data_IF_470476720320
#
_entry.id   IF_470476720320
#
_cell.length_a   1.000
_cell.length_b   1.000
_cell.length_c   1.000
_cell.angle_alpha   90.00
_cell.angle_beta   90.00
_cell.angle_gamma   90.00
#
_symmetry.space_group_name_H-M   'P 1'
#
loop_
_entity.id
_entity.type
_entity.pdbx_description
1 polymer ?
#
# COMPACT_ATOMS: atom_id res chain seq x y z
N UNK A 1 6.14 21.76 28.31
CA UNK A 1 5.44 21.78 27.18
C UNK A 1 3.90 21.27 28.07
N UNK A 2 2.82 21.70 27.62
CA UNK A 2 1.49 21.55 28.21
C UNK A 2 0.87 20.34 27.23
N UNK A 3 0.63 19.65 27.61
CA UNK A 3 -0.48 18.78 26.68
C UNK A 3 -1.50 19.05 26.50
N UNK A 4 -2.35 19.74 25.42
CA UNK A 4 -3.26 20.21 25.48
C UNK A 4 -4.38 18.95 24.80
N UNK A 5 -5.72 18.57 25.21
CA UNK A 5 -6.22 18.10 25.22
C UNK A 5 -7.04 17.94 23.12
N UNK A 6 -6.99 16.80 22.43
CA UNK A 6 -7.48 16.93 21.35
C UNK A 6 -8.98 17.62 21.07
N UNK A 7 -8.71 18.44 20.35
CA UNK A 7 -10.38 18.76 19.77
C UNK A 7 -11.14 17.48 19.23
N UNK A 8 -12.35 17.06 19.68
CA UNK A 8 -13.26 16.30 19.85
C UNK A 8 -13.69 16.49 18.24
N UNK A 9 -13.94 15.86 17.27
CA UNK A 9 -14.45 15.87 15.64
C UNK A 9 -15.94 14.98 16.09
N UNK A 10 -16.89 15.28 15.31
CA UNK A 10 -17.94 14.32 15.47
C UNK A 10 -17.50 13.58 14.18
N UNK A 11 -18.79 12.49 14.17
CA UNK A 11 -18.51 10.91 13.10
C UNK A 11 -18.76 11.87 11.88
N UNK A 12 -18.05 11.31 11.27
CA UNK A 12 -17.98 11.91 9.48
C UNK A 12 -18.94 10.52 8.71
N UNK A 13 -19.66 11.28 7.60
CA UNK A 13 -20.59 10.34 7.11
C UNK A 13 -19.80 9.19 6.07
N UNK A 14 -18.23 8.94 6.15
CA UNK A 14 -17.88 7.72 5.85
C UNK A 14 -16.94 6.75 6.64
N UNK A 15 -17.27 7.24 8.26
CA UNK A 15 -17.10 6.24 9.49
C UNK A 15 -16.90 5.02 9.13
N UNK A 16 -18.35 4.45 9.00
CA UNK A 16 -19.08 2.99 8.39
C UNK A 16 -17.95 2.49 7.32
N UNK A 17 -17.79 3.16 6.23
CA UNK A 17 -17.12 2.42 5.29
C UNK A 17 -15.88 2.21 5.37
N UNK A 18 -15.33 3.51 5.85
CA UNK A 18 -13.50 3.49 6.18
C UNK A 18 -13.58 2.22 7.32
N UNK A 19 -14.20 1.79 8.13
CA UNK A 19 -14.28 1.23 9.03
C UNK A 19 -14.09 -0.09 8.48
N UNK A 20 -15.06 -0.65 7.88
CA UNK A 20 -15.68 -1.97 6.78
C UNK A 20 -14.14 -2.20 5.92
N UNK A 21 -14.26 -1.18 5.29
CA UNK A 21 -12.59 -1.48 4.32
C UNK A 21 -11.58 -1.91 5.16
N UNK A 22 -11.20 -0.90 6.24
CA UNK A 22 -9.57 -1.60 6.85
C UNK A 22 -10.20 -2.55 7.89
N UNK A 23 -11.02 -2.89 8.05
CA UNK A 23 -11.15 -4.24 8.91
C UNK A 23 -11.04 -5.48 7.71
N UNK A 24 -11.57 -5.48 6.74
CA UNK A 24 -11.45 -6.34 5.67
C UNK A 24 -9.69 -6.45 5.21
N UNK A 25 -8.96 -5.32 5.17
CA UNK A 25 -7.61 -5.51 4.62
C UNK A 25 -6.95 -5.97 5.99
N UNK A 26 -7.38 -5.79 7.10
CA UNK A 26 -6.94 -6.10 8.62
C UNK A 26 -7.09 -7.94 8.37
N UNK A 27 -7.81 -8.41 8.03
CA UNK A 27 -8.73 -9.46 7.66
C UNK A 27 -7.93 -10.20 6.91
N UNK A 28 -7.32 -9.76 5.69
CA UNK A 28 -6.31 -10.11 4.99
C UNK A 28 -4.63 -10.24 5.33
N UNK A 29 -4.58 -9.16 6.42
CA UNK A 29 -3.21 -9.38 7.17
C UNK A 29 -2.92 -10.22 8.43
N UNK A 30 -4.55 -10.63 8.72
CA UNK A 30 -4.15 -12.00 9.52
C UNK A 30 -3.65 -13.41 8.91
N UNK A 31 -3.86 -13.53 7.87
CA UNK A 31 -3.35 -14.36 6.98
C UNK A 31 -1.77 -14.69 7.51
N UNK A 32 -1.36 -16.22 8.10
CA UNK A 32 -0.18 -16.10 8.52
C UNK A 32 1.23 -16.48 6.94
N UNK A 33 -0.04 -16.89 5.60
CA UNK A 33 0.62 -16.97 4.35
C UNK A 33 0.55 -15.62 3.55
N UNK A 34 0.18 -14.93 4.36
CA UNK A 34 -0.41 -13.52 3.52
C UNK A 34 0.51 -12.54 2.43
N UNK A 35 0.50 -12.57 1.50
CA UNK A 35 1.33 -11.80 0.69
C UNK A 35 1.10 -10.55 0.47
N UNK A 36 1.92 -9.95 1.47
CA UNK A 36 1.80 -8.46 2.05
C UNK A 36 1.98 -7.41 0.85
N UNK A 37 2.93 -7.90 0.10
CA UNK A 37 3.40 -7.02 -0.89
C UNK A 37 2.12 -6.66 -1.69
N UNK A 38 1.56 -8.12 -2.63
CA UNK A 38 0.95 -8.10 -3.20
C UNK A 38 -0.43 -6.97 -2.89
N UNK A 39 -0.56 -7.24 -1.78
CA UNK A 39 -1.96 -6.57 -0.44
C UNK A 39 -1.76 -4.71 -0.41
N UNK A 40 -0.41 -4.96 -0.52
CA UNK A 40 0.13 -3.71 -0.23
C UNK A 40 -0.72 -2.84 -1.89
N UNK A 41 0.21 -3.76 -2.46
CA UNK A 41 -0.30 -3.15 -4.19
C UNK A 41 -1.47 -2.35 -4.46
N UNK A 42 -2.25 -4.07 -3.92
CA UNK A 42 -4.15 -3.92 -4.40
C UNK A 42 -4.25 -2.77 -4.06
N UNK A 43 -3.82 -2.22 -2.79
CA UNK A 43 -5.02 -1.69 -1.76
C UNK A 43 -4.49 -0.09 -2.31
N UNK A 44 -3.41 0.05 -3.00
CA UNK A 44 -2.39 1.46 -3.09
C UNK A 44 -3.14 1.78 -4.83
N UNK A 45 -3.69 0.57 -5.58
CA UNK A 45 -3.76 0.85 -6.79
C UNK A 45 -5.17 0.91 -6.70
N UNK A 46 -6.09 -0.07 -5.88
CA UNK A 46 -7.63 0.62 -5.64
C UNK A 46 -7.84 2.41 -5.55
N UNK A 47 -7.18 2.58 -4.35
CA UNK A 47 -6.90 4.11 -4.20
C UNK A 47 -6.48 5.36 -5.32
N UNK A 48 -5.32 4.57 -5.98
CA UNK A 48 -4.63 5.72 -6.55
C UNK A 48 -5.23 5.69 -8.40
N UNK A 49 -5.77 4.11 -8.86
CA UNK A 49 -5.18 4.23 -10.21
C UNK A 49 -6.67 2.80 -10.14
N UNK A 50 -7.84 2.69 -9.77
CA UNK A 50 -9.19 2.19 -10.00
C UNK A 50 -9.29 1.42 -10.73
N UNK A 51 -8.98 2.19 -12.36
CA UNK A 51 -9.58 1.72 -13.53
C UNK A 51 -8.24 0.16 -13.82
N UNK A 52 -7.07 0.29 -13.04
CA UNK A 52 -6.00 -0.46 -13.31
C UNK A 52 -6.19 -1.87 -12.05
N UNK A 53 -6.70 -1.64 -11.00
CA UNK A 53 -6.83 -2.48 -10.06
C UNK A 53 -7.22 -3.83 -10.44
N UNK A 54 -7.87 -4.37 -11.70
CA UNK A 54 -8.21 -5.81 -11.93
C UNK A 54 -6.83 -6.25 -13.22
N UNK A 55 -6.33 -5.26 -13.74
CA UNK A 55 -5.19 -5.52 -14.37
C UNK A 55 -3.78 -4.86 -14.58
N UNK A 56 -3.41 -4.91 -13.34
CA UNK A 56 -2.60 -3.84 -12.78
C UNK A 56 -1.05 -4.67 -13.50
N UNK A 57 -0.91 -6.38 -13.56
CA UNK A 57 -0.08 -7.06 -14.01
C UNK A 57 0.44 -6.68 -15.93
N UNK A 58 -0.94 -6.29 -16.47
CA UNK A 58 -0.94 -5.59 -17.85
C UNK A 58 -0.51 -4.46 -18.35
N UNK A 59 -1.43 -3.77 -17.10
CA UNK A 59 -1.29 -2.44 -17.37
C UNK A 59 0.33 -1.78 -17.48
N UNK A 60 0.90 -2.38 -16.35
CA UNK A 60 2.57 -1.83 -16.05
C UNK A 60 3.35 -2.51 -17.38
N UNK A 61 3.05 -3.44 -18.19
CA UNK A 61 3.53 -3.71 -19.69
C UNK A 61 3.01 -2.86 -20.74
N UNK A 62 1.77 -2.25 -20.65
CA UNK A 62 1.14 -1.53 -21.72
C UNK A 62 1.95 -0.58 -22.60
N UNK A 63 2.34 -0.76 -23.66
CA UNK A 63 3.34 0.21 -24.47
C UNK A 63 2.32 1.39 -25.09
N UNK A 64 0.63 1.18 -24.42
CA UNK A 64 -0.16 2.55 -25.13
C UNK A 64 0.02 2.99 -24.13
N UNK A 65 0.36 2.64 -22.75
CA UNK A 65 0.77 3.81 -21.75
C UNK A 65 1.91 4.27 -21.45
N UNK A 66 1.69 5.95 -21.02
CA UNK A 66 2.95 6.66 -20.81
C UNK A 66 3.66 6.01 -19.92
N UNK A 67 5.13 5.94 -19.92
CA UNK A 67 6.33 6.26 -19.48
C UNK A 67 5.89 6.08 -17.39
N UNK A 68 5.53 7.42 -17.45
CA UNK A 68 5.45 7.98 -15.96
C UNK A 68 4.32 6.89 -15.64
N UNK A 69 3.38 6.83 -16.26
CA UNK A 69 2.14 5.90 -15.64
C UNK A 69 2.59 4.50 -15.44
N UNK A 70 3.39 3.89 -16.03
CA UNK A 70 3.88 2.58 -15.85
C UNK A 70 4.68 2.70 -14.29
N UNK A 71 5.20 3.55 -14.52
CA UNK A 71 6.22 4.20 -13.23
C UNK A 71 5.82 4.28 -12.38
N UNK A 72 4.71 4.58 -12.41
CA UNK A 72 3.85 4.72 -11.30
C UNK A 72 2.96 3.54 -10.69
N UNK A 73 2.42 2.70 -11.41
CA UNK A 73 2.14 1.50 -11.31
C UNK A 73 3.04 0.88 -10.69
N UNK A 74 4.28 0.39 -11.44
CA UNK A 74 5.48 -0.37 -10.32
C UNK A 74 5.47 0.04 -9.57
N UNK A 75 5.85 1.35 -8.93
CA UNK A 75 5.96 1.97 -7.43
C UNK A 75 4.87 1.78 -6.09
N UNK A 76 3.69 1.23 -6.86
CA UNK A 76 2.73 0.66 -5.76
C UNK A 76 3.38 -0.77 -5.22
N UNK A 77 4.01 -1.97 -5.87
CA UNK A 77 4.66 -2.84 -5.57
C UNK A 77 5.38 -2.39 -4.63
N UNK A 78 5.53 -2.79 -2.85
CA UNK A 78 6.97 -2.11 -2.27
C UNK A 78 8.09 -3.29 -2.73
N UNK A 79 7.95 -4.38 -3.61
CA UNK A 79 9.44 -4.83 -4.15
C UNK A 79 10.25 -3.95 -4.84
N UNK A 80 9.51 -3.16 -5.93
CA UNK A 80 10.23 -1.78 -6.89
C UNK A 80 10.80 -0.69 -5.92
N UNK A 81 10.57 -0.57 -4.91
CA UNK A 81 10.85 0.77 -3.97
C UNK A 81 12.41 0.57 -3.65
N UNK A 82 13.10 1.40 -3.58
CA UNK A 82 15.04 1.27 -3.54
C UNK A 82 14.47 1.73 -2.03
N UNK A 83 15.44 0.52 -1.16
CA UNK A 83 15.14 0.43 0.22
C UNK A 83 16.40 2.16 0.42
N UNK A 84 16.39 2.93 0.32
CA UNK A 84 17.46 3.89 0.96
C UNK A 84 18.15 3.66 2.23
N UNK A 85 19.44 3.60 2.07
CA UNK A 85 20.70 2.95 3.14
C UNK A 85 20.23 3.47 4.55
N UNK A 86 20.06 4.78 4.40
CA UNK A 86 19.49 5.67 5.57
C UNK A 86 18.54 5.39 6.06
N UNK A 87 17.12 4.83 5.88
CA UNK A 87 16.27 4.72 6.46
C UNK A 87 16.09 3.21 7.23
N UNK A 88 17.21 2.45 6.37
CA UNK A 88 17.13 0.59 6.83
C UNK A 88 18.25 0.13 7.17
N UNK A 89 19.66 0.72 7.37
CA UNK A 89 20.99 0.80 8.06
C UNK A 89 21.04 -0.38 9.75
N UNK A 90 19.78 -0.51 10.12
CA UNK A 90 19.41 -1.17 11.34
C UNK A 90 18.48 -2.38 11.51
N UNK A 91 17.92 -2.16 9.54
CA UNK A 91 17.22 -3.18 9.46
C UNK A 91 18.24 -4.65 9.00
N UNK A 92 17.74 -5.49 9.20
CA UNK A 92 18.19 -7.20 9.17
C UNK A 92 17.78 -7.22 8.06
N UNK A 93 18.59 -7.11 7.08
CA UNK A 93 18.57 -7.40 5.39
C UNK A 93 17.75 -8.79 4.99
N UNK A 94 17.84 -9.92 5.76
CA UNK A 94 17.89 -11.07 5.74
C UNK A 94 16.39 -11.60 5.44
N UNK A 95 15.88 -10.55 6.67
CA UNK A 95 14.74 -10.52 7.11
C UNK A 95 13.45 -9.79 6.17
N UNK A 96 14.46 -8.47 5.47
CA UNK A 96 13.59 -8.05 4.77
C UNK A 96 13.42 -8.97 3.57
N UNK A 97 14.73 -9.73 2.78
CA UNK A 97 14.49 -10.27 1.57
C UNK A 97 13.79 -11.26 1.58
N UNK A 98 13.17 -12.04 3.31
CA UNK A 98 12.36 -13.07 3.06
C UNK A 98 10.72 -12.53 3.26
N UNK A 99 10.44 -11.55 2.98
CA UNK A 99 8.61 -10.44 2.81
C UNK A 99 9.01 -10.35 1.46
N UNK A 100 10.11 -10.28 0.42
CA UNK A 100 10.02 -10.37 -1.03
C UNK A 100 9.33 -11.61 -1.85
#
# INVERSE_FOLDING_TARGET
>A
MAILPLRKIPPRSCEGLAKEWVQEIGEKLNDPNADRARICREVLCDLTFPEFSASWETACSDPKLSRPTRLALLALDPRNVTLEPEYYAECDATMLQQMA
#
